data_IF_547629893341
#
_entry.id   IF_547629893341
#
_cell.length_a   1.000
_cell.length_b   1.000
_cell.length_c   1.000
_cell.angle_alpha   90.00
_cell.angle_beta   90.00
_cell.angle_gamma   90.00
#
_symmetry.space_group_name_H-M   'P 1'
#
loop_
_entity.id
_entity.type
_entity.pdbx_description
1 polymer ?
#
# COMPACT_ATOMS: atom_id res chain seq x y z
N UNK A 1 -96.38 3.96 -19.66
CA UNK A 1 -96.08 4.44 -20.67
C UNK A 1 -94.80 4.71 -20.77
N UNK A 2 -94.12 4.09 -21.70
CA UNK A 2 -93.17 3.93 -22.61
C UNK A 2 -91.65 4.48 -22.10
N UNK A 3 -90.43 3.71 -22.08
CA UNK A 3 -89.46 3.27 -23.52
C UNK A 3 -88.50 4.07 -23.24
N UNK A 4 -87.44 3.96 -23.72
CA UNK A 4 -86.90 3.11 -22.97
C UNK A 4 -84.65 3.51 -23.50
N UNK A 5 -83.71 2.86 -22.81
CA UNK A 5 -82.28 3.00 -23.11
C UNK A 5 -81.37 3.82 -23.56
N UNK A 6 -79.90 2.57 -23.04
CA UNK A 6 -78.92 3.40 -23.66
C UNK A 6 -78.08 4.49 -22.35
N UNK A 7 -77.19 4.02 -21.58
CA UNK A 7 -76.49 2.85 -21.48
C UNK A 7 -75.03 3.24 -21.66
N UNK A 8 -73.94 2.98 -21.49
CA UNK A 8 -72.68 3.43 -21.22
C UNK A 8 -71.50 4.16 -21.52
N UNK A 9 -70.44 4.60 -20.80
CA UNK A 9 -69.58 3.86 -20.02
C UNK A 9 -68.93 4.49 -19.86
N UNK A 10 -68.07 4.62 -18.67
CA UNK A 10 -66.15 5.04 -17.92
C UNK A 10 -65.16 5.45 -19.71
N UNK A 11 -64.46 6.09 -19.32
CA UNK A 11 -63.08 5.98 -19.04
C UNK A 11 -62.28 7.52 -19.02
N UNK A 12 -60.87 6.80 -17.77
CA UNK A 12 -59.74 7.60 -17.64
C UNK A 12 -59.03 8.13 -19.03
N UNK A 13 -58.26 9.50 -18.73
CA UNK A 13 -56.92 9.44 -19.42
C UNK A 13 -56.07 10.89 -18.96
N UNK A 14 -54.83 10.57 -18.75
CA UNK A 14 -54.08 11.81 -18.31
C UNK A 14 -53.31 12.29 -19.42
N UNK A 15 -52.77 13.57 -19.76
CA UNK A 15 -51.57 13.78 -20.42
C UNK A 15 -50.97 15.21 -20.60
N UNK A 16 -50.14 15.68 -20.05
CA UNK A 16 -48.77 16.58 -20.46
C UNK A 16 -49.12 17.73 -21.70
N UNK A 17 -48.08 18.87 -21.09
CA UNK A 17 -47.32 19.49 -21.85
C UNK A 17 -46.64 20.47 -21.41
N UNK A 18 -45.32 19.86 -22.68
CA UNK A 18 -43.78 20.53 -22.19
C UNK A 18 -44.08 21.76 -22.94
N UNK A 19 -42.85 22.60 -21.75
CA UNK A 19 -42.52 23.76 -22.85
C UNK A 19 -41.19 23.85 -23.45
N UNK A 20 -41.25 23.72 -24.67
CA UNK A 20 -40.06 23.83 -25.59
C UNK A 20 -40.33 24.78 -26.92
N UNK A 21 -39.90 26.58 -26.58
CA UNK A 21 -39.98 27.08 -28.00
C UNK A 21 -38.27 27.81 -27.96
N UNK A 22 -37.31 27.46 -28.45
CA UNK A 22 -36.50 28.36 -29.28
C UNK A 22 -37.02 28.96 -30.49
N UNK A 23 -36.37 30.33 -30.52
CA UNK A 23 -36.07 30.43 -31.82
C UNK A 23 -35.89 31.63 -32.46
N UNK A 24 -34.17 32.00 -33.09
CA UNK A 24 -33.44 33.36 -33.87
C UNK A 24 -33.26 34.61 -33.34
N UNK A 25 -32.07 34.74 -33.00
CA UNK A 25 -30.98 35.44 -33.51
C UNK A 25 -31.53 36.72 -34.17
N UNK A 26 -30.43 38.06 -33.92
CA UNK A 26 -29.98 38.83 -34.75
C UNK A 26 -28.35 39.93 -34.20
N UNK A 27 -28.12 39.85 -35.01
CA UNK A 27 -26.36 40.39 -34.83
C UNK A 27 -26.20 41.49 -34.52
N UNK A 28 -25.31 42.49 -33.71
CA UNK A 28 -23.94 43.32 -34.35
C UNK A 28 -23.49 43.95 -33.39
N UNK A 29 -22.58 44.24 -33.41
CA UNK A 29 -21.77 45.25 -33.21
C UNK A 29 -21.41 45.24 -31.78
N UNK A 30 -19.59 44.79 -31.35
CA UNK A 30 -18.59 45.52 -31.30
C UNK A 30 -18.35 46.32 -30.17
N UNK A 31 -17.45 46.30 -29.06
CA UNK A 31 -16.31 46.43 -28.66
C UNK A 31 -15.14 45.95 -28.10
N UNK A 32 -14.59 45.59 -28.55
CA UNK A 32 -13.05 45.43 -28.49
C UNK A 32 -12.28 46.68 -28.52
N UNK A 33 -11.41 46.52 -27.25
CA UNK A 33 -10.12 47.07 -27.08
C UNK A 33 -9.84 47.54 -25.47
N UNK A 34 -8.44 47.12 -25.15
CA UNK A 34 -7.61 47.54 -24.65
C UNK A 34 -6.78 46.10 -23.95
N UNK A 35 -5.42 46.08 -23.80
CA UNK A 35 -4.53 46.61 -24.24
C UNK A 35 -3.78 44.93 -24.08
N UNK A 36 -2.53 44.17 -25.26
CA UNK A 36 -1.51 43.51 -25.02
C UNK A 36 -0.33 44.37 -25.16
N UNK A 37 0.77 44.16 -23.58
CA UNK A 37 2.05 44.54 -23.77
C UNK A 37 2.15 43.87 -23.34
N UNK A 38 3.55 42.84 -22.76
CA UNK A 38 5.12 42.85 -23.08
C UNK A 38 5.67 42.83 -21.75
N UNK A 39 6.68 41.26 -22.06
CA UNK A 39 7.75 40.91 -21.62
C UNK A 39 8.20 39.97 -21.64
N UNK A 40 8.84 39.35 -22.08
CA UNK A 40 9.87 38.28 -22.44
C UNK A 40 10.49 39.37 -22.70
N UNK A 41 11.28 38.43 -21.71
CA UNK A 41 12.60 38.32 -21.40
C UNK A 41 13.26 37.00 -21.01
N UNK A 42 14.48 36.34 -21.90
CA UNK A 42 15.17 35.40 -22.28
C UNK A 42 16.25 35.26 -20.99
N UNK A 43 16.65 34.33 -20.66
CA UNK A 43 18.50 34.48 -20.59
C UNK A 43 18.91 33.33 -19.56
N UNK A 44 19.13 31.97 -20.29
CA UNK A 44 19.79 31.30 -19.88
C UNK A 44 21.29 31.99 -18.84
N UNK A 45 21.46 31.07 -17.84
CA UNK A 45 22.72 31.45 -17.06
C UNK A 45 23.07 29.85 -16.35
N UNK A 46 23.55 29.46 -17.21
CA UNK A 46 24.43 28.12 -16.65
C UNK A 46 25.91 28.58 -16.60
N UNK A 47 26.11 28.61 -15.66
CA UNK A 47 27.56 29.43 -14.89
C UNK A 47 27.59 27.71 -14.47
N UNK A 48 27.86 26.52 -14.86
CA UNK A 48 29.40 26.16 -14.67
C UNK A 48 30.71 26.57 -14.32
N UNK A 49 31.02 26.26 -12.90
CA UNK A 49 32.26 26.87 -12.68
C UNK A 49 33.49 25.33 -12.71
N UNK A 50 34.67 26.24 -13.42
CA UNK A 50 35.71 24.76 -13.76
C UNK A 50 36.31 24.28 -12.74
N UNK A 51 36.45 22.97 -12.69
CA UNK A 51 37.69 22.48 -11.76
C UNK A 51 39.08 23.14 -11.99
N UNK A 52 39.63 23.23 -11.07
CA UNK A 52 40.72 23.79 -10.53
C UNK A 52 41.61 22.11 -10.26
N UNK A 53 42.46 21.69 -11.04
CA UNK A 53 43.29 20.49 -10.36
C UNK A 53 44.64 21.81 -10.43
N UNK A 54 45.09 21.46 -8.85
CA UNK A 54 46.34 21.95 -8.44
C UNK A 54 47.59 20.61 -8.74
N UNK A 55 48.15 20.57 -9.11
CA UNK A 55 49.13 19.83 -8.93
C UNK A 55 50.01 20.89 -7.82
N UNK A 56 50.70 19.92 -7.00
CA UNK A 56 52.20 19.99 -6.36
C UNK A 56 52.91 18.83 -6.35
N UNK A 57 53.79 19.08 -7.30
CA UNK A 57 54.92 17.72 -7.40
C UNK A 57 55.74 17.69 -6.47
N UNK A 58 56.15 16.84 -5.76
CA UNK A 58 58.03 16.85 -4.79
C UNK A 58 57.99 15.95 -4.92
N UNK A 59 58.70 15.16 -5.71
CA UNK A 59 59.66 13.55 -6.35
C UNK A 59 60.73 13.56 -5.30
N UNK A 60 60.66 12.62 -4.65
CA UNK A 60 62.60 12.29 -4.40
C UNK A 60 62.20 10.51 -4.30
N UNK A 61 63.23 10.28 -5.24
CA UNK A 61 63.68 8.88 -5.47
C UNK A 61 63.80 7.60 -4.46
N UNK A 62 63.27 6.91 -4.27
CA UNK A 62 64.37 5.90 -4.92
C UNK A 62 63.57 4.20 -4.90
N UNK A 63 63.72 3.65 -6.32
CA UNK A 63 63.41 2.06 -6.43
C UNK A 63 64.52 1.13 -6.35
N UNK A 64 64.80 0.09 -6.18
CA UNK A 64 63.99 -0.91 -6.87
C UNK A 64 63.80 -2.61 -6.05
N UNK A 65 62.95 -3.34 -6.82
CA UNK A 65 62.85 -4.11 -7.65
C UNK A 65 62.56 -5.52 -6.85
N UNK A 66 61.78 -5.96 -6.76
CA UNK A 66 60.89 -7.75 -6.65
C UNK A 66 61.97 -8.60 -6.53
N UNK A 67 61.64 -9.47 -5.57
CA UNK A 67 62.11 -11.06 -5.87
C UNK A 67 60.59 -11.75 -4.60
N UNK A 68 59.84 -12.53 -5.27
CA UNK A 68 59.16 -14.00 -4.60
C UNK A 68 60.56 -14.57 -3.95
N UNK A 69 60.19 -15.46 -2.96
CA UNK A 69 59.57 -16.58 -2.97
C UNK A 69 58.98 -17.60 -2.00
N UNK A 70 58.19 -18.84 -2.09
CA UNK A 70 57.09 -18.96 -1.96
C UNK A 70 58.04 -20.32 -0.83
N UNK A 71 57.07 -20.51 0.74
CA UNK A 71 57.45 -21.46 1.09
C UNK A 71 56.48 -21.50 2.37
N UNK A 72 55.83 -22.58 2.60
CA UNK A 72 55.00 -23.66 3.18
C UNK A 72 55.96 -23.90 4.59
N UNK A 73 55.16 -24.35 5.26
CA UNK A 73 55.30 -25.25 6.26
C UNK A 73 55.87 -24.95 8.01
N UNK A 74 55.07 -25.24 9.43
CA UNK A 74 55.00 -25.46 10.21
C UNK A 74 55.32 -24.03 11.21
N UNK A 75 53.73 -24.12 12.50
CA UNK A 75 53.74 -24.05 13.67
C UNK A 75 54.51 -24.44 14.36
N UNK A 76 54.74 -23.34 15.48
CA UNK A 76 54.77 -23.96 17.24
C UNK A 76 53.74 -23.34 17.84
N UNK A 77 53.18 -24.06 18.76
CA UNK A 77 52.02 -23.76 19.61
C UNK A 77 52.35 -22.89 20.44
N UNK A 78 51.71 -22.33 20.30
CA UNK A 78 51.59 -20.37 21.32
C UNK A 78 50.43 -20.59 22.26
N UNK A 79 50.63 -20.99 23.54
CA UNK A 79 49.47 -21.44 24.53
C UNK A 79 48.71 -20.17 24.09
N UNK A 80 47.54 -20.88 24.76
CA UNK A 80 45.89 -20.12 25.06
C UNK A 80 45.99 -19.37 26.37
N UNK A 81 45.87 -18.20 26.19
CA UNK A 81 46.49 -16.96 27.10
C UNK A 81 45.32 -17.13 28.21
N UNK A 82 45.12 -17.21 29.70
CA UNK A 82 44.59 -17.34 30.63
C UNK A 82 43.08 -16.52 30.49
N UNK A 83 42.13 -17.07 30.79
CA UNK A 83 40.56 -16.47 30.65
C UNK A 83 39.98 -15.28 30.89
N UNK A 84 41.55 -14.17 31.82
CA UNK A 84 40.53 -13.21 32.65
C UNK A 84 40.82 -11.66 32.60
N UNK A 85 41.71 -11.98 31.49
CA UNK A 85 42.24 -10.04 30.78
C UNK A 85 41.85 -10.50 29.40
N UNK A 86 40.73 -9.58 29.26
CA UNK A 86 40.33 -9.42 28.32
C UNK A 86 39.34 -8.16 27.76
N UNK A 87 40.25 -7.26 27.44
CA UNK A 87 38.61 -5.89 26.74
C UNK A 87 37.87 -6.05 25.93
N UNK A 88 37.34 -5.34 26.21
CA UNK A 88 35.54 -4.88 25.76
C UNK A 88 35.73 -5.50 24.05
N UNK A 89 36.98 -4.87 23.51
CA UNK A 89 36.83 -4.15 21.72
C UNK A 89 37.39 -5.50 21.41
N UNK A 90 38.03 -7.04 21.64
CA UNK A 90 37.85 -8.07 21.44
C UNK A 90 36.83 -9.49 21.32
N UNK A 91 35.67 -8.87 21.62
CA UNK A 91 34.21 -9.71 21.68
C UNK A 91 33.31 -9.04 20.15
N UNK A 92 33.95 -8.12 20.06
CA UNK A 92 33.06 -7.54 18.49
C UNK A 92 33.46 -8.04 17.15
N UNK A 93 34.71 -8.95 17.28
CA UNK A 93 34.76 -9.23 15.60
C UNK A 93 34.23 -10.57 16.10
N UNK A 94 34.34 -11.31 16.64
CA UNK A 94 33.45 -12.61 16.66
C UNK A 94 32.46 -13.12 16.17
N UNK A 95 31.00 -12.14 16.01
CA UNK A 95 30.02 -11.53 16.02
C UNK A 95 30.11 -11.61 14.15
N UNK A 96 31.01 -11.71 13.54
CA UNK A 96 30.97 -11.16 12.22
C UNK A 96 31.18 -12.40 11.28
N UNK A 97 31.58 -13.56 11.73
CA UNK A 97 32.13 -14.73 11.03
C UNK A 97 31.14 -15.70 11.24
N UNK A 98 29.89 -15.82 11.52
CA UNK A 98 28.81 -16.29 11.83
C UNK A 98 27.93 -16.26 9.71
N UNK A 99 28.14 -15.40 9.33
CA UNK A 99 27.75 -14.90 7.92
C UNK A 99 27.97 -15.79 6.77
N UNK A 100 29.25 -16.14 7.10
CA UNK A 100 29.76 -16.61 5.64
C UNK A 100 29.51 -18.23 5.46
N UNK A 101 28.89 -19.35 5.96
CA UNK A 101 28.82 -20.33 6.09
C UNK A 101 27.47 -20.50 5.07
N UNK A 102 26.57 -19.58 4.64
CA UNK A 102 25.26 -20.17 3.97
C UNK A 102 25.32 -20.05 2.31
N UNK A 103 26.40 -20.40 1.62
CA UNK A 103 26.98 -20.11 0.15
C UNK A 103 27.07 -21.90 -0.32
N UNK A 104 25.97 -22.88 0.48
CA UNK A 104 26.14 -24.13 0.12
C UNK A 104 25.15 -24.99 0.02
N UNK A 105 24.01 -24.37 -0.98
CA UNK A 105 22.73 -24.90 -1.55
C UNK A 105 22.25 -24.35 -2.68
N UNK A 106 22.91 -24.47 -3.75
CA UNK A 106 22.37 -24.18 -5.02
C UNK A 106 21.03 -24.53 -5.75
N UNK A 107 20.24 -23.92 -4.77
CA UNK A 107 18.66 -23.55 -5.58
C UNK A 107 19.01 -21.67 -6.39
N UNK A 108 18.56 -21.43 -6.77
CA UNK A 108 18.09 -20.08 -7.02
C UNK A 108 16.86 -19.88 -6.28
N UNK A 109 17.18 -19.59 -5.14
CA UNK A 109 16.03 -18.69 -3.97
C UNK A 109 15.66 -17.80 -5.12
N UNK A 110 14.38 -18.19 -6.10
CA UNK A 110 13.84 -16.81 -6.73
C UNK A 110 13.58 -15.36 -5.68
N UNK A 111 14.37 -14.56 -5.60
CA UNK A 111 14.09 -14.04 -4.23
C UNK A 111 12.81 -13.19 -4.82
N UNK A 112 12.18 -13.18 -3.99
CA UNK A 112 10.66 -12.57 -3.93
C UNK A 112 10.96 -10.92 -4.30
N UNK A 113 10.59 -10.26 -5.50
CA UNK A 113 11.15 -9.13 -5.58
C UNK A 113 9.66 -8.17 -4.55
N UNK A 114 10.90 -7.33 -4.18
CA UNK A 114 10.11 -6.63 -2.75
C UNK A 114 8.70 -6.00 -3.35
N UNK A 115 8.85 -5.52 -4.75
CA UNK A 115 7.39 -4.73 -5.48
C UNK A 115 6.53 -6.27 -5.32
N UNK A 116 6.83 -7.35 -5.39
CA UNK A 116 5.58 -8.63 -5.70
C UNK A 116 4.93 -8.99 -4.26
N UNK A 117 5.78 -8.80 -3.30
CA UNK A 117 5.15 -8.54 -1.94
C UNK A 117 4.67 -7.63 -1.53
N UNK A 118 4.96 -6.10 -1.96
CA UNK A 118 4.23 -5.27 -1.75
C UNK A 118 2.60 -4.91 -2.49
N UNK A 119 2.99 -5.65 -3.60
CA UNK A 119 1.52 -5.97 -4.67
C UNK A 119 0.50 -6.75 -4.08
N UNK A 120 1.03 -8.18 -3.61
CA UNK A 120 0.27 -8.75 -2.95
C UNK A 120 -0.33 -8.37 -1.16
N UNK A 121 0.53 -7.85 -0.80
CA UNK A 121 0.31 -7.21 1.17
C UNK A 121 -0.67 -6.05 0.58
N UNK A 122 -0.57 -5.43 -0.66
CA UNK A 122 -2.00 -4.07 -1.07
C UNK A 122 -3.15 -5.03 -1.34
N UNK A 123 -2.97 -6.21 -1.93
CA UNK A 123 -4.49 -6.84 -2.13
C UNK A 123 -4.55 -7.67 -1.33
N UNK A 124 -4.44 -7.95 0.00
CA UNK A 124 -4.65 -8.91 0.94
C UNK A 124 -5.43 -7.70 1.93
N UNK A 125 -4.28 -6.63 2.22
CA UNK A 125 -5.70 -4.99 2.74
C UNK A 125 -6.72 -5.01 1.88
N UNK A 126 -6.52 -4.83 1.08
CA UNK A 126 -8.29 -4.73 0.31
C UNK A 126 -9.26 -5.65 0.33
N UNK A 127 -8.82 -7.20 0.69
CA UNK A 127 -9.54 -8.34 0.48
C UNK A 127 -9.52 -8.77 1.73
N UNK A 128 -9.58 -8.72 2.98
CA UNK A 128 -9.38 -8.85 4.14
C UNK A 128 -10.53 -10.46 4.67
N UNK A 129 -11.11 -10.77 3.96
CA UNK A 129 -11.48 -12.24 4.08
C UNK A 129 -11.20 -13.43 3.13
N UNK A 130 -10.24 -12.93 1.96
CA UNK A 130 -8.85 -13.68 1.35
C UNK A 130 -7.89 -13.49 2.34
N UNK A 131 -7.98 -12.08 3.08
CA UNK A 131 -6.59 -12.48 3.77
C UNK A 131 -6.30 -13.36 5.10
N UNK A 132 -7.29 -13.25 5.66
CA UNK A 132 -7.68 -14.20 6.67
C UNK A 132 -7.66 -15.72 6.63
N UNK A 133 -8.52 -15.68 5.48
CA UNK A 133 -8.29 -17.57 4.83
C UNK A 133 -6.90 -18.28 4.33
N UNK A 134 -6.32 -17.31 3.78
CA UNK A 134 -4.66 -17.55 3.28
C UNK A 134 -4.25 -17.44 4.34
N UNK A 135 -4.41 -16.62 5.61
CA UNK A 135 -3.43 -16.58 6.82
C UNK A 135 -3.52 -17.80 7.76
N UNK A 136 -4.78 -18.33 7.72
CA UNK A 136 -4.80 -19.97 7.96
C UNK A 136 -4.87 -21.13 7.25
N UNK A 137 -4.67 -20.99 5.62
CA UNK A 137 -4.57 -22.24 4.73
C UNK A 137 -4.21 -21.64 3.96
N UNK A 138 -2.72 -20.89 3.59
CA UNK A 138 -2.24 -20.61 2.21
C UNK A 138 -2.45 -21.42 1.30
N UNK A 139 -2.30 -22.99 1.22
CA UNK A 139 -2.33 -23.90 0.40
C UNK A 139 -3.96 -23.39 -0.57
N UNK A 140 -4.66 -22.63 0.00
CA UNK A 140 -6.06 -22.31 -0.94
C UNK A 140 -5.85 -21.49 -2.11
N UNK A 141 -4.86 -20.85 -2.19
CA UNK A 141 -4.60 -20.35 -4.01
C UNK A 141 -3.81 -21.46 -4.68
N UNK A 142 -4.09 -22.43 -4.19
CA UNK A 142 -3.93 -23.31 -5.34
C UNK A 142 -4.68 -24.47 -5.18
N UNK A 143 -5.67 -23.99 -4.64
CA UNK A 143 -7.43 -24.57 -5.09
C UNK A 143 -8.34 -23.45 -5.91
N UNK A 144 -8.51 -24.81 -6.53
CA UNK A 144 -9.33 -24.20 -8.18
C UNK A 144 -10.60 -23.39 -7.69
N UNK A 145 -11.64 -24.38 -6.70
CA UNK A 145 -12.51 -23.94 -6.28
C UNK A 145 -12.62 -22.74 -5.46
N UNK A 146 -11.83 -22.64 -4.84
CA UNK A 146 -11.24 -21.80 -3.96
C UNK A 146 -11.26 -20.31 -4.74
N UNK A 147 -10.20 -20.32 -5.71
CA UNK A 147 -9.82 -19.23 -6.64
C UNK A 147 -11.05 -19.08 -7.74
N UNK A 148 -12.05 -19.70 -7.54
CA UNK A 148 -13.14 -19.33 -8.57
C UNK A 148 -14.46 -18.82 -8.23
N UNK A 149 -14.24 -18.52 -6.58
CA UNK A 149 -14.91 -18.19 -5.76
C UNK A 149 -14.59 -16.80 -5.52
N UNK A 150 -13.20 -16.46 -5.50
CA UNK A 150 -12.86 -15.35 -5.65
C UNK A 150 -12.15 -14.45 -6.54
N UNK A 151 -13.39 -13.77 -7.44
CA UNK A 151 -12.99 -13.49 -8.99
C UNK A 151 -11.91 -12.33 -8.39
N UNK A 152 -11.47 -11.92 -7.34
CA UNK A 152 -10.43 -10.63 -7.61
C UNK A 152 -9.12 -11.46 -7.01
N UNK A 153 -8.77 -12.25 -6.51
CA UNK A 153 -7.66 -13.13 -6.15
C UNK A 153 -7.82 -13.91 -7.27
N UNK A 154 -8.73 -14.48 -8.66
CA UNK A 154 -8.21 -15.07 -9.42
C UNK A 154 -7.57 -13.91 -11.08
N UNK A 155 -8.82 -12.84 -10.70
CA UNK A 155 -7.61 -11.65 -11.70
C UNK A 155 -6.51 -11.11 -11.20
N UNK A 156 -5.93 -10.91 -9.75
CA UNK A 156 -4.70 -10.64 -9.14
C UNK A 156 -3.74 -11.57 -9.83
N UNK A 157 -4.10 -12.67 -9.13
CA UNK A 157 -2.70 -14.12 -10.26
C UNK A 157 -2.80 -14.07 -11.12
N UNK A 158 -3.74 -14.06 -12.11
CA UNK A 158 -3.53 -13.87 -13.81
C UNK A 158 -2.64 -12.30 -13.84
N UNK A 159 -2.91 -11.52 -13.61
CA UNK A 159 -1.80 -10.49 -13.77
C UNK A 159 -0.61 -10.18 -12.82
N UNK A 160 -0.68 -10.95 -11.73
CA UNK A 160 1.21 -11.22 -11.21
C UNK A 160 1.56 -12.32 -11.35
N UNK A 161 1.97 -12.98 -12.72
CA UNK A 161 2.60 -14.00 -12.87
C UNK A 161 3.95 -14.38 -12.17
N UNK A 162 4.26 -13.74 -11.31
CA UNK A 162 5.66 -13.98 -10.50
C UNK A 162 5.09 -14.08 -9.33
N UNK A 163 4.19 -13.44 -8.39
CA UNK A 163 3.41 -13.42 -7.07
C UNK A 163 2.88 -14.93 -7.24
N UNK A 164 1.96 -15.25 -8.25
CA UNK A 164 1.40 -16.47 -8.75
C UNK A 164 2.49 -18.04 -8.67
N UNK A 165 3.75 -17.98 -9.24
CA UNK A 165 4.90 -18.92 -9.46
C UNK A 165 5.31 -19.18 -8.11
N UNK A 166 5.46 -18.02 -7.43
CA UNK A 166 6.15 -18.19 -5.51
C UNK A 166 5.14 -18.77 -4.98
N UNK A 167 3.86 -18.14 -4.96
CA UNK A 167 2.59 -18.44 -3.48
C UNK A 167 2.57 -19.95 -4.43
N UNK A 168 2.18 -20.51 -5.52
CA UNK A 168 1.66 -21.85 -5.68
C UNK A 168 3.06 -22.91 -5.64
N UNK A 169 3.98 -22.60 -5.59
CA UNK A 169 5.47 -23.70 -5.31
C UNK A 169 5.52 -24.07 -3.80
N UNK A 170 5.51 -22.50 -2.77
CA UNK A 170 5.46 -22.79 -1.80
C UNK A 170 4.52 -21.94 -0.56
N UNK A 171 3.47 -21.96 -0.62
CA UNK A 171 2.18 -20.89 -0.19
C UNK A 171 2.98 -20.75 1.14
N UNK A 172 3.15 -21.65 2.14
CA UNK A 172 3.43 -21.25 3.66
C UNK A 172 4.46 -19.98 4.04
N UNK A 173 5.31 -20.14 3.00
CA UNK A 173 7.17 -19.67 2.86
C UNK A 173 6.94 -17.89 2.28
N UNK A 174 5.54 -18.12 1.58
CA UNK A 174 5.37 -16.48 0.88
C UNK A 174 4.52 -16.27 1.93
N UNK A 175 3.32 -16.66 2.35
CA UNK A 175 2.77 -16.14 3.18
C UNK A 175 3.03 -15.68 4.68
N UNK A 176 4.21 -16.16 4.88
CA UNK A 176 5.24 -15.89 6.18
C UNK A 176 5.99 -14.51 5.75
N UNK A 177 6.69 -14.66 4.68
CA UNK A 177 7.31 -13.23 4.16
C UNK A 177 6.44 -12.22 4.08
N UNK A 178 5.38 -12.31 3.54
CA UNK A 178 4.00 -11.22 3.27
C UNK A 178 3.96 -10.77 4.74
N UNK A 179 3.38 -12.08 6.14
CA UNK A 179 3.29 -11.15 7.25
C UNK A 179 4.87 -10.50 8.14
N UNK A 180 5.64 -10.94 7.44
CA UNK A 180 7.24 -9.95 7.95
C UNK A 180 7.09 -8.65 7.14
N UNK A 181 6.29 -8.77 5.83
CA UNK A 181 6.37 -7.28 5.13
C UNK A 181 5.10 -6.52 5.92
N UNK A 182 4.28 -7.11 6.04
CA UNK A 182 2.62 -6.26 6.95
C UNK A 182 3.82 -5.72 8.58
N UNK A 183 4.42 -6.93 9.17
CA UNK A 183 4.56 -6.06 10.48
C UNK A 183 5.92 -4.92 10.40
N UNK A 184 6.53 -4.89 8.93
CA UNK A 184 7.01 -3.72 9.11
C UNK A 184 6.57 -2.56 8.42
N UNK A 185 5.75 -3.00 7.61
CA UNK A 185 5.22 -1.92 6.97
C UNK A 185 4.02 -0.69 7.87
N UNK A 186 3.24 -1.76 8.95
CA UNK A 186 2.82 -1.04 10.26
C UNK A 186 3.64 -0.34 10.72
N UNK A 187 4.88 -0.50 10.91
CA UNK A 187 6.09 0.19 11.59
C UNK A 187 5.95 1.54 11.27
N UNK A 188 6.35 1.84 9.28
CA UNK A 188 6.67 3.17 8.66
C UNK A 188 5.28 3.59 8.76
N UNK A 189 4.27 3.16 8.49
CA UNK A 189 3.00 3.83 8.09
C UNK A 189 1.72 4.41 9.57
N UNK A 190 2.36 3.63 10.30
CA UNK A 190 2.07 4.23 11.61
C UNK A 190 2.45 5.72 11.95
N UNK A 191 2.79 6.17 11.48
CA UNK A 191 3.69 7.50 11.68
C UNK A 191 2.13 8.71 11.82
N UNK A 192 1.08 8.60 11.42
CA UNK A 192 0.13 9.50 11.42
C UNK A 192 -0.82 9.43 12.27
N UNK A 193 -1.08 8.13 12.52
CA UNK A 193 -2.66 7.82 13.24
C UNK A 193 -2.24 8.30 14.93
N UNK A 194 -2.91 8.87 15.24
CA UNK A 194 -3.28 8.82 17.24
C UNK A 194 -3.99 7.68 16.63
N UNK A 195 -4.08 6.91 18.29
CA UNK A 195 -4.90 6.10 18.99
C UNK A 195 -6.34 6.90 19.32
N UNK A 196 -6.22 8.58 19.30
CA UNK A 196 -7.93 9.01 19.60
C UNK A 196 -8.12 8.83 17.82
N UNK A 197 -7.82 8.82 17.15
CA UNK A 197 -8.66 8.92 15.65
C UNK A 197 -8.78 7.76 15.67
N UNK A 198 -8.43 6.25 16.01
CA UNK A 198 -8.59 5.18 15.72
C UNK A 198 -9.89 4.87 16.64
N UNK A 199 -10.32 5.56 17.91
CA UNK A 199 -11.18 5.62 18.66
C UNK A 199 -12.48 6.50 18.10
N UNK A 200 -12.15 7.07 17.37
CA UNK A 200 -13.07 7.81 16.92
C UNK A 200 -13.89 7.49 16.14
N UNK A 201 -13.39 7.06 15.13
CA UNK A 201 -14.03 6.24 14.27
C UNK A 201 -14.46 4.87 14.52
N UNK A 202 -14.24 4.31 15.47
CA UNK A 202 -14.49 2.61 16.10
C UNK A 202 -15.86 3.14 16.74
N UNK A 203 -16.16 4.35 16.94
CA UNK A 203 -17.24 4.87 17.84
C UNK A 203 -18.30 5.49 16.89
N UNK A 204 -17.56 5.43 15.55
CA UNK A 204 -18.63 5.90 14.79
C UNK A 204 -19.09 4.88 13.73
N UNK A 205 -18.00 3.55 13.53
CA UNK A 205 -18.40 2.28 13.10
C UNK A 205 -19.88 1.91 14.00
N UNK A 206 -19.35 2.03 15.28
CA UNK A 206 -20.43 0.90 16.53
C UNK A 206 -22.01 1.72 16.08
N UNK A 207 -22.13 2.98 15.90
CA UNK A 207 -23.03 3.72 15.95
C UNK A 207 -23.60 3.76 14.26
N UNK A 208 -22.83 2.90 13.45
CA UNK A 208 -23.41 2.82 11.90
C UNK A 208 -23.03 1.78 11.27
N UNK A 209 -23.39 1.03 11.72
CA UNK A 209 -23.53 -0.64 11.40
C UNK A 209 -23.13 -1.21 10.20
N UNK A 210 -24.25 -0.78 8.88
CA UNK A 210 -24.59 -0.83 7.91
C UNK A 210 -22.95 -0.61 6.95
N UNK A 211 -22.38 0.75 7.85
CA UNK A 211 -21.03 1.45 7.17
C UNK A 211 -19.85 0.53 7.65
N UNK A 212 -20.00 0.25 8.87
CA UNK A 212 -19.00 -0.97 9.31
C UNK A 212 -19.40 -2.21 8.24
N UNK A 213 -19.99 -2.95 8.46
CA UNK A 213 -20.03 -4.08 7.62
C UNK A 213 -19.43 -3.99 5.97
N UNK A 214 -20.14 -2.89 5.80
CA UNK A 214 -19.53 -3.00 4.25
C UNK A 214 -18.11 -2.35 4.22
N UNK A 215 -17.50 -1.42 4.71
CA UNK A 215 -15.95 -1.57 5.09
C UNK A 215 -15.80 -2.04 5.47
N UNK A 216 -15.94 -3.44 6.35
CA UNK A 216 -15.15 -4.38 6.79
C UNK A 216 -14.79 -5.77 5.55
N UNK A 217 -15.49 -5.22 4.71
CA UNK A 217 -16.11 -6.47 3.61
C UNK A 217 -14.74 -5.84 2.43
N UNK A 218 -15.18 -4.46 2.13
CA UNK A 218 -14.42 -3.67 1.13
C UNK A 218 -14.09 -2.08 1.65
N UNK A 219 -13.18 -2.40 2.21
CA UNK A 219 -11.90 -0.75 2.72
C UNK A 219 -12.34 -0.16 1.70
N UNK A 220 -12.19 -0.50 0.41
CA UNK A 220 -12.22 0.40 -0.85
C UNK A 220 -13.23 1.55 -0.48
N UNK A 221 -14.28 0.85 -0.21
CA UNK A 221 -15.62 2.04 -0.04
C UNK A 221 -15.39 3.31 0.58
N UNK A 222 -14.44 3.80 0.97
CA UNK A 222 -14.24 5.20 1.22
C UNK A 222 -13.77 6.19 0.70
N UNK A 223 -12.92 5.57 -0.46
CA UNK A 223 -12.61 6.42 -1.61
C UNK A 223 -13.85 6.35 -2.61
N UNK A 224 -14.71 5.52 -2.98
CA UNK A 224 -15.17 5.43 -3.70
C UNK A 224 -16.97 6.67 -3.80
N UNK A 225 -16.55 7.43 -4.46
CA UNK A 225 -17.47 8.72 -4.21
C UNK A 225 -18.80 8.79 -4.56
N UNK A 226 -19.65 7.59 -4.84
CA UNK A 226 -20.80 6.96 -4.81
C UNK A 226 -21.15 6.62 -3.63
N UNK A 227 -20.54 6.27 -3.07
CA UNK A 227 -20.74 5.55 -1.63
C UNK A 227 -20.52 6.37 -0.66
N UNK A 228 -19.34 6.93 -0.30
CA UNK A 228 -19.63 8.06 0.41
C UNK A 228 -20.72 9.26 -0.01
N UNK A 229 -21.23 9.64 -1.16
CA UNK A 229 -22.26 10.74 -1.43
C UNK A 229 -23.78 10.06 -0.41
N UNK A 230 -24.00 8.28 -1.03
CA UNK A 230 -25.34 7.69 -0.22
C UNK A 230 -24.75 7.33 1.34
N UNK A 231 -23.62 8.09 1.47
CA UNK A 231 -23.51 7.84 3.19
C UNK A 231 -23.32 9.14 3.85
N UNK A 232 -24.18 10.05 4.05
CA UNK A 232 -23.95 11.68 3.93
C UNK A 232 -22.71 11.20 5.50
N UNK A 233 -23.27 10.86 6.67
CA UNK A 233 -22.56 10.12 7.81
C UNK A 233 -21.05 10.02 8.00
N UNK A 234 -20.92 9.22 6.95
CA UNK A 234 -19.47 8.44 6.88
C UNK A 234 -18.84 9.94 5.97
N UNK A 235 -19.42 10.97 4.64
CA UNK A 235 -18.99 11.93 4.52
C UNK A 235 -18.51 12.66 5.62
N UNK A 236 -19.32 13.38 6.14
CA UNK A 236 -19.27 14.43 7.02
C UNK A 236 -17.95 14.29 8.11
N UNK A 237 -18.10 12.62 8.79
CA UNK A 237 -17.09 12.27 9.36
C UNK A 237 -16.01 12.41 9.17
N UNK A 238 -15.67 11.89 7.46
CA UNK A 238 -13.89 12.29 6.77
C UNK A 238 -13.82 13.46 6.54
N UNK A 239 -14.69 14.04 6.13
CA UNK A 239 -14.39 16.12 6.54
C UNK A 239 -13.89 16.31 7.81
N UNK A 240 -14.60 16.73 8.76
CA UNK A 240 -13.85 16.46 10.65
C UNK A 240 -12.57 15.74 10.57
N UNK A 241 -12.34 14.42 10.03
CA UNK A 241 -11.56 13.94 10.88
C UNK A 241 -10.46 13.79 9.67
N UNK A 242 -9.22 14.98 9.21
CA UNK A 242 -8.58 15.02 7.96
C UNK A 242 -7.64 13.91 8.06
N UNK A 243 -7.01 13.40 9.74
CA UNK A 243 -5.98 12.24 9.48
C UNK A 243 -6.48 11.17 9.42
N UNK A 244 -7.53 10.64 9.84
CA UNK A 244 -8.61 9.51 9.47
C UNK A 244 -8.68 9.40 8.22
N UNK A 245 -9.62 10.48 7.39
CA UNK A 245 -9.74 10.48 5.92
C UNK A 245 -8.13 10.52 5.14
N UNK A 246 -6.66 10.73 5.85
CA UNK A 246 -5.61 11.02 4.83
C UNK A 246 -5.21 9.04 5.01
N UNK A 247 -5.03 8.83 6.00
CA UNK A 247 -4.82 7.18 6.02
C UNK A 247 -5.59 6.09 5.72
N UNK A 248 -7.23 6.08 5.46
CA UNK A 248 -7.90 5.21 5.10
C UNK A 248 -7.20 5.69 3.48
N UNK A 249 -7.68 6.91 2.94
CA UNK A 249 -7.26 7.31 1.45
C UNK A 249 -5.79 6.46 1.26
N UNK A 250 -5.02 6.19 1.85
CA UNK A 250 -3.39 5.73 1.64
C UNK A 250 -3.48 4.57 1.75
N UNK A 251 -3.98 3.84 2.87
CA UNK A 251 -3.91 2.55 3.00
C UNK A 251 -5.62 2.17 3.63
N UNK A 252 -6.53 1.80 2.84
CA UNK A 252 -7.84 1.54 3.80
C UNK A 252 -7.92 0.24 4.21
N UNK A 253 -7.18 -0.76 3.47
CA UNK A 253 -7.26 -2.09 4.07
C UNK A 253 -6.49 -1.83 5.52
N UNK A 254 -5.34 -2.07 5.59
CA UNK A 254 -4.50 -1.47 6.63
C UNK A 254 -5.07 -0.82 7.78
N UNK A 255 -5.96 0.34 7.77
CA UNK A 255 -6.82 0.78 8.48
C UNK A 255 -7.75 0.14 9.11
N UNK A 256 -8.70 -0.24 8.38
CA UNK A 256 -9.42 -1.46 8.42
C UNK A 256 -9.36 -2.52 9.31
N UNK A 257 -7.83 -2.94 9.23
CA UNK A 257 -7.60 -4.01 10.19
C UNK A 257 -6.86 -3.70 11.16
N UNK A 258 -6.54 -2.56 11.19
CA UNK A 258 -6.07 -1.73 12.89
C UNK A 258 -7.53 -1.66 13.92
N UNK A 259 -8.67 -0.93 13.48
CA UNK A 259 -9.72 -0.91 13.37
C UNK A 259 -10.13 -2.16 14.11
N UNK A 260 -10.26 -3.98 13.61
CA UNK A 260 -10.68 -4.61 13.58
C UNK A 260 -9.87 -5.12 14.66
N UNK A 261 -8.52 -5.39 15.04
CA UNK A 261 -7.73 -5.20 16.15
C UNK A 261 -8.16 -4.51 17.42
N UNK A 262 -8.40 -3.24 17.33
CA UNK A 262 -9.08 -2.36 18.12
C UNK A 262 -10.44 -3.01 18.97
N UNK A 263 -11.25 -3.14 17.81
CA UNK A 263 -12.69 -3.67 18.35
C UNK A 263 -12.08 -5.33 18.85
N UNK A 264 -11.71 -5.71 18.64
CA UNK A 264 -11.01 -7.11 19.49
C UNK A 264 -11.06 -7.21 20.33
N UNK A 265 -10.12 -5.94 21.07
CA UNK A 265 -9.60 -5.68 22.32
C UNK A 265 -10.04 -5.16 22.91
N UNK A 266 -11.25 -4.33 22.86
CA UNK A 266 -11.91 -3.42 23.19
C UNK A 266 -12.88 -4.58 23.74
N UNK A 267 -14.16 -5.44 23.03
CA UNK A 267 -14.70 -6.82 23.66
C UNK A 267 -14.19 -7.40 24.40
N UNK A 268 -12.95 -7.68 24.50
CA UNK A 268 -12.17 -8.56 25.41
C UNK A 268 -11.86 -7.79 26.93
N UNK A 269 -11.91 -6.41 26.73
CA UNK A 269 -12.23 -5.70 28.03
C UNK A 269 -13.47 -5.14 28.64
N UNK A 270 -14.61 -5.56 27.72
CA UNK A 270 -15.79 -5.17 28.23
C UNK A 270 -15.86 -6.54 29.58
N UNK A 271 -16.60 -6.16 30.91
CA UNK A 271 -17.09 -7.48 31.53
C UNK A 271 -17.95 -7.86 30.88
N UNK A 272 -17.97 -9.41 31.32
CA UNK A 272 -19.15 -10.56 30.72
C UNK A 272 -20.00 -10.45 31.69
N UNK A 273 -21.35 -10.29 31.49
CA UNK A 273 -22.52 -10.13 32.30
C UNK A 273 -22.58 -11.66 32.22
#
# INVERSE_FOLDING_TARGET
MATYQGELETCKKGGNTKMDQNILTRRSLRATIFATALSLVLCLLVLATPNQAAAQTDNDANRPAAQQPDNDRNQPAVQKPDRDDMSPAAQQNRDRDKDKDNVAAGRPDKDINHTELKNFDKFLDSHPEIAEDLAKNPSLVNDQDYVNKHPDLKDFLQSHPGVREEIKENPQVFMRREQRFESREGNETNAGITNQELRNFDKFLDSHREIADDLQKNPSLVDDQDYVNKHPDLKVFLQTHTGVRQQVKQNPGFFMQRERKYEKNEDRSKPQK
#
